data_IF_636764049350
#
_entry.id   IF_636764049350
#
_cell.length_a   1.000
_cell.length_b   1.000
_cell.length_c   1.000
_cell.angle_alpha   90.00
_cell.angle_beta   90.00
_cell.angle_gamma   90.00
#
_symmetry.space_group_name_H-M   'P 1'
#
loop_
_entity.id
_entity.type
_entity.pdbx_description
1 polymer ?
#
# COMPACT_ATOMS: atom_id res chain seq x y z
N UNK A 1 -23.36 -5.60 13.55
CA UNK A 1 -22.41 -5.05 12.85
C UNK A 1 -21.38 -5.94 12.95
N UNK A 2 -21.13 -6.74 11.83
CA UNK A 2 -20.53 -7.72 11.40
C UNK A 2 -19.51 -7.91 10.46
N UNK A 3 -18.07 -7.79 10.79
CA UNK A 3 -17.00 -8.09 9.94
C UNK A 3 -16.73 -9.58 9.30
N UNK A 4 -17.67 -9.63 8.60
CA UNK A 4 -17.93 -11.06 7.99
C UNK A 4 -17.74 -10.99 6.18
N UNK A 5 -16.70 -11.17 5.76
CA UNK A 5 -16.77 -10.26 4.17
C UNK A 5 -16.07 -8.96 4.33
N UNK A 6 -14.62 -8.65 3.92
CA UNK A 6 -13.75 -7.82 3.41
C UNK A 6 -15.18 -6.88 3.22
N UNK A 7 -15.53 -5.36 3.84
CA UNK A 7 -16.47 -4.71 3.67
C UNK A 7 -16.26 -3.13 2.54
N UNK A 8 -16.73 -3.66 1.33
CA UNK A 8 -17.04 -2.01 0.99
C UNK A 8 -18.64 -1.52 1.04
N UNK A 9 -19.20 -1.12 1.73
CA UNK A 9 -20.28 -0.12 1.07
C UNK A 9 -20.25 1.45 2.05
N UNK A 10 -19.98 2.33 1.49
CA UNK A 10 -20.72 2.99 0.05
C UNK A 10 -19.76 2.84 -0.98
N UNK A 11 -20.77 2.09 -2.24
CA UNK A 11 -20.18 3.03 -3.66
C UNK A 11 -18.75 2.56 -4.12
N UNK A 12 -17.77 1.83 -3.84
CA UNK A 12 -16.76 1.81 -4.53
C UNK A 12 -16.74 0.27 -5.24
N UNK A 13 -17.19 0.74 -7.11
CA UNK A 13 -17.13 -0.99 -7.93
C UNK A 13 -15.96 -1.69 -8.01
N UNK A 14 -16.41 -3.02 -7.17
CA UNK A 14 -15.83 -3.74 -7.65
C UNK A 14 -14.41 -4.26 -8.45
N UNK A 15 -13.39 -4.73 -7.80
CA UNK A 15 -13.10 -6.10 -8.39
C UNK A 15 -11.68 -6.85 -8.02
N UNK A 16 -11.09 -5.85 -7.54
CA UNK A 16 -9.46 -5.75 -6.74
C UNK A 16 -8.74 -5.07 -6.14
N UNK A 17 -9.53 -4.65 -4.78
CA UNK A 17 -8.77 -3.55 -4.08
C UNK A 17 -8.40 -4.18 -2.77
N UNK A 18 -8.62 -5.31 -2.18
CA UNK A 18 -8.12 -6.01 -0.73
C UNK A 18 -7.56 -7.28 -0.67
N UNK A 19 -6.60 -7.52 -0.71
CA UNK A 19 -6.21 -9.04 -0.60
C UNK A 19 -6.36 -9.51 1.29
N UNK A 20 -6.97 -10.67 1.22
CA UNK A 20 -7.06 -10.67 2.70
C UNK A 20 -6.14 -12.04 2.79
N UNK A 21 -5.01 -11.96 3.74
CA UNK A 21 -4.91 -13.76 4.70
C UNK A 21 -4.09 -14.22 3.78
N UNK A 22 -2.80 -14.27 3.21
CA UNK A 22 -1.96 -15.22 3.33
C UNK A 22 -1.05 -15.76 4.44
N UNK A 23 -1.61 -16.88 4.80
CA UNK A 23 -0.91 -17.90 5.93
C UNK A 23 0.10 -17.40 6.28
N UNK A 24 0.80 -17.68 7.23
CA UNK A 24 2.14 -17.17 7.91
C UNK A 24 3.09 -18.21 7.97
N UNK A 25 2.69 -18.98 7.02
CA UNK A 25 4.01 -20.16 6.69
C UNK A 25 4.47 -20.02 5.47
N UNK A 26 5.35 -18.82 5.11
CA UNK A 26 6.62 -18.93 4.39
C UNK A 26 6.27 -17.84 2.76
N UNK A 27 4.94 -17.68 2.16
CA UNK A 27 4.26 -17.09 1.31
C UNK A 27 4.03 -16.16 1.64
N UNK A 28 4.74 -15.18 1.29
CA UNK A 28 4.35 -13.90 1.09
C UNK A 28 3.55 -13.21 -0.47
N UNK A 29 2.90 -12.35 -0.37
CA UNK A 29 2.70 -11.66 -1.27
C UNK A 29 3.53 -10.77 -1.89
N UNK A 30 3.10 -10.21 -3.40
CA UNK A 30 3.83 -9.33 -3.88
C UNK A 30 3.84 -7.70 -2.46
N UNK A 31 2.99 -7.55 -2.45
CA UNK A 31 2.92 -6.57 -1.44
C UNK A 31 3.24 -6.25 -0.19
N UNK A 32 3.47 -7.68 0.76
CA UNK A 32 3.88 -7.97 1.85
C UNK A 32 5.06 -8.29 1.81
N UNK A 33 5.63 -8.84 0.47
CA UNK A 33 7.30 -9.35 0.34
C UNK A 33 8.23 -7.71 0.53
N UNK A 34 9.09 -8.08 1.38
CA UNK A 34 10.28 -7.25 1.85
C UNK A 34 11.58 -7.64 2.04
N UNK A 35 12.66 -6.40 2.14
CA UNK A 35 14.08 -7.02 2.02
C UNK A 35 14.62 -8.34 3.59
N UNK A 36 13.78 -7.16 4.88
CA UNK A 36 13.73 -7.25 6.23
C UNK A 36 12.90 -8.49 6.50
N UNK A 37 12.81 -9.63 6.12
CA UNK A 37 12.05 -10.74 6.47
C UNK A 37 11.77 -11.14 7.87
N UNK A 38 12.67 -11.20 8.81
CA UNK A 38 12.62 -11.83 10.12
C UNK A 38 12.35 -10.35 11.06
N UNK A 39 12.13 -9.33 10.44
CA UNK A 39 10.98 -8.06 11.37
C UNK A 39 10.43 -7.28 10.23
N UNK A 40 9.34 -8.77 10.11
CA UNK A 40 8.23 -7.60 9.14
C UNK A 40 7.30 -7.80 10.33
N UNK A 41 6.34 -6.76 9.39
CA UNK A 41 5.55 -5.96 10.16
C UNK A 41 4.25 -6.90 10.05
N UNK A 42 3.30 -7.41 11.29
CA UNK A 42 2.17 -8.37 11.58
C UNK A 42 1.19 -7.03 10.38
N UNK A 43 0.47 -7.80 9.14
CA UNK A 43 -0.39 -6.98 8.44
C UNK A 43 -1.27 -8.18 8.48
N UNK A 44 -2.95 -7.43 8.66
CA UNK A 44 -4.27 -8.15 8.65
C UNK A 44 -4.63 -7.58 7.32
N UNK A 45 -4.30 -7.04 7.16
CA UNK A 45 -4.98 -5.73 5.56
C UNK A 45 -4.14 -5.09 4.76
N UNK A 46 -4.14 -5.42 2.97
CA UNK A 46 -3.87 -4.58 2.57
C UNK A 46 -4.73 -3.89 1.82
N UNK A 47 -4.83 -2.52 1.73
CA UNK A 47 -4.96 -1.68 0.63
C UNK A 47 -4.40 -1.16 -0.85
N UNK A 48 -5.10 -2.11 -1.91
CA UNK A 48 -4.26 -1.04 -3.40
C UNK A 48 -5.00 0.09 -3.48
N UNK A 49 -3.92 1.04 -3.42
CA UNK A 49 -4.15 2.29 -3.89
C UNK A 49 -4.06 2.76 -4.90
N UNK A 50 -5.20 3.08 -6.04
CA UNK A 50 -5.14 3.58 -7.46
C UNK A 50 -5.34 5.06 -7.41
N UNK A 51 -5.60 5.96 -6.58
CA UNK A 51 -5.85 7.31 -6.42
C UNK A 51 -5.61 7.90 -5.42
N UNK A 52 -5.79 9.16 -4.91
CA UNK A 52 -5.70 9.63 -3.91
C UNK A 52 -6.44 9.64 -2.77
N UNK A 53 -7.97 9.39 -3.32
CA UNK A 53 -9.29 9.28 -2.72
C UNK A 53 -8.82 8.10 -1.31
N UNK A 54 -8.16 6.56 -2.26
CA UNK A 54 -8.39 5.85 -1.28
C UNK A 54 -7.17 5.66 -0.14
N UNK A 55 -6.63 6.87 -0.45
CA UNK A 55 -5.41 7.34 1.31
C UNK A 55 -6.21 7.90 2.33
N UNK A 56 -7.00 9.43 1.17
CA UNK A 56 -7.93 10.02 2.31
C UNK A 56 -8.91 8.99 2.94
N UNK A 57 -9.27 8.02 2.80
CA UNK A 57 -10.57 7.06 3.01
C UNK A 57 -9.84 6.24 4.19
N UNK A 58 -8.95 5.78 3.46
CA UNK A 58 -8.49 4.26 4.29
C UNK A 58 -7.39 5.47 5.78
N UNK A 59 -6.81 6.49 5.55
CA UNK A 59 -6.21 6.84 6.89
C UNK A 59 -7.15 7.27 7.97
N UNK A 60 -7.92 7.86 7.66
CA UNK A 60 -9.22 8.18 8.86
C UNK A 60 -9.78 7.19 9.13
N UNK A 61 -9.95 6.39 8.51
CA UNK A 61 -10.15 4.90 8.82
C UNK A 61 -9.83 4.33 9.68
N UNK A 62 -8.67 4.04 9.49
CA UNK A 62 -7.32 3.55 10.24
C UNK A 62 -7.42 4.25 11.95
N UNK A 63 -7.27 5.43 11.47
CA UNK A 63 -7.13 6.24 12.99
C UNK A 63 -8.05 5.95 13.50
N UNK A 64 -9.86 6.14 13.35
CA UNK A 64 -10.73 5.53 13.95
C UNK A 64 -10.84 4.11 14.59
N UNK A 65 -10.30 3.34 13.91
CA UNK A 65 -10.27 1.87 14.75
C UNK A 65 -9.31 1.69 15.14
N UNK A 66 -8.25 2.84 15.50
CA UNK A 66 -6.46 3.06 16.09
C UNK A 66 -5.84 1.82 15.51
N UNK A 67 -6.36 1.32 14.50
CA UNK A 67 -5.23 0.49 13.89
C UNK A 67 -4.25 1.02 13.35
N UNK A 68 -2.97 0.90 13.57
CA UNK A 68 -1.86 1.25 12.62
C UNK A 68 -1.46 1.01 11.65
N UNK A 69 -1.24 1.89 10.54
CA UNK A 69 -1.45 1.68 8.94
C UNK A 69 0.20 2.20 8.47
N UNK A 70 0.88 1.37 7.60
CA UNK A 70 1.77 1.38 6.89
C UNK A 70 1.65 1.82 5.45
N UNK A 71 2.49 2.84 4.88
CA UNK A 71 2.48 2.90 3.28
C UNK A 71 3.82 2.29 2.93
N UNK A 72 3.82 1.39 1.78
CA UNK A 72 4.54 0.77 0.99
C UNK A 72 4.80 1.03 -0.21
N UNK A 73 5.73 1.91 -0.83
CA UNK A 73 5.96 1.82 -2.18
C UNK A 73 6.72 0.61 -3.11
N UNK A 74 7.39 0.08 -2.43
CA UNK A 74 8.20 -0.51 -3.03
C UNK A 74 8.79 -1.52 -1.77
N UNK A 75 9.66 -2.81 -2.48
CA UNK A 75 10.41 -3.96 -1.71
C UNK A 75 11.00 -3.76 -0.79
N UNK A 76 11.28 -2.21 -0.55
CA UNK A 76 12.90 -1.90 -0.39
C UNK A 76 12.72 -1.06 1.22
N UNK A 77 12.39 -1.98 2.13
CA UNK A 77 12.19 -0.93 3.65
C UNK A 77 13.29 -1.80 4.65
N UNK A 78 13.87 -0.74 5.03
CA UNK A 78 14.98 -1.37 6.14
C UNK A 78 15.04 -1.05 7.33
N UNK A 79 13.31 -0.71 8.12
CA UNK A 79 13.14 0.43 8.92
C UNK A 79 12.98 -0.62 10.21
N UNK A 80 13.83 -0.97 11.18
CA UNK A 80 13.57 -1.54 12.22
C UNK A 80 12.13 -1.63 13.13
N UNK A 81 11.90 -0.19 13.04
CA UNK A 81 10.63 0.30 14.03
C UNK A 81 9.33 -1.08 13.28
N UNK A 82 9.31 -0.88 12.09
CA UNK A 82 8.19 -1.38 10.96
C UNK A 82 7.68 -2.74 11.70
N UNK A 83 8.63 -3.95 12.40
CA UNK A 83 8.40 -5.01 13.13
C UNK A 83 7.07 -5.00 14.67
N UNK A 84 7.35 -3.23 15.17
CA UNK A 84 6.40 -3.05 16.20
C UNK A 84 5.22 -2.97 15.63
N UNK A 85 4.89 -2.94 14.29
CA UNK A 85 3.34 -2.92 13.67
C UNK A 85 2.81 -4.34 14.01
N UNK A 86 1.82 -4.25 14.81
CA UNK A 86 1.17 -5.69 15.21
C UNK A 86 -0.43 -5.70 14.52
N UNK A 87 -0.88 -6.32 13.42
CA UNK A 87 -2.56 -6.43 13.21
C UNK A 87 -2.00 -4.97 12.52
N UNK A 88 -1.69 -4.57 11.53
CA UNK A 88 -1.50 -3.19 11.15
C UNK A 88 -2.18 -3.23 9.41
N UNK A 89 -2.71 -2.00 9.22
CA UNK A 89 -3.27 -1.83 7.52
C UNK A 89 -2.06 -1.42 6.70
N UNK A 90 -1.92 -2.13 5.58
CA UNK A 90 -0.56 -1.98 4.40
C UNK A 90 -1.26 -0.65 3.44
N UNK A 91 -0.76 0.31 3.19
CA UNK A 91 -1.43 1.11 2.02
C UNK A 91 -0.60 0.90 1.27
N UNK A 92 -0.68 -0.17 0.11
CA UNK A 92 0.06 -0.57 -1.36
C UNK A 92 -0.19 0.40 -1.89
N UNK A 93 1.18 1.46 -2.34
CA UNK A 93 0.95 2.22 -3.45
C UNK A 93 1.45 2.05 -4.64
N UNK A 94 2.10 0.74 -4.91
CA UNK A 94 2.56 0.33 -6.26
C UNK A 94 1.71 0.52 -7.56
N UNK A 95 -0.15 0.57 -7.72
CA UNK A 95 -0.36 0.99 -8.54
C UNK A 95 -0.93 2.50 -8.97
N UNK A 96 0.03 3.17 -8.23
CA UNK A 96 -0.03 4.75 -8.31
C UNK A 96 1.67 5.09 -8.90
N UNK A 97 1.84 4.77 -10.34
CA UNK A 97 2.92 4.67 -10.66
C UNK A 97 3.09 5.49 -12.18
N UNK A 98 3.15 6.90 -11.94
CA UNK A 98 2.62 7.07 -13.63
C UNK A 98 3.43 8.26 -12.90
N UNK A 99 4.47 8.74 -14.49
CA UNK A 99 5.16 10.04 -14.34
C UNK A 99 4.41 10.66 -15.53
N UNK A 100 4.59 12.18 -15.15
CA UNK A 100 4.01 12.79 -16.18
C UNK A 100 4.81 14.30 -16.07
N UNK A 101 5.22 14.32 -17.01
CA UNK A 101 6.16 15.40 -17.93
C UNK A 101 5.13 16.57 -18.07
N UNK A 102 5.77 17.82 -17.69
CA UNK A 102 5.23 19.17 -17.47
C UNK A 102 5.57 19.14 -19.72
N UNK A 103 4.47 20.24 -19.73
CA UNK A 103 4.54 20.57 -21.53
C UNK A 103 5.49 21.09 -21.82
N UNK A 104 6.41 21.80 -21.56
CA UNK A 104 7.40 22.50 -21.39
C UNK A 104 8.68 21.84 -21.18
N UNK A 105 8.61 20.49 -20.30
CA UNK A 105 9.34 19.64 -20.09
C UNK A 105 10.56 20.14 -18.35
N UNK A 106 10.20 20.82 -18.06
CA UNK A 106 10.82 21.73 -17.25
C UNK A 106 10.78 20.70 -15.30
N UNK A 107 9.36 19.95 -15.56
CA UNK A 107 9.03 19.41 -14.21
C UNK A 107 8.41 17.93 -14.96
N UNK A 108 8.39 17.39 -13.82
CA UNK A 108 7.93 15.87 -13.70
C UNK A 108 6.94 15.31 -12.54
N UNK A 109 6.18 15.58 -12.21
CA UNK A 109 5.47 14.73 -10.81
C UNK A 109 5.38 13.13 -11.44
N UNK A 110 6.24 12.82 -10.63
CA UNK A 110 6.44 11.11 -10.37
C UNK A 110 5.20 10.54 -8.68
N UNK A 111 4.35 9.58 -9.01
CA UNK A 111 3.57 9.32 -8.06
C UNK A 111 4.27 8.50 -7.15
N UNK A 112 3.92 8.09 -5.86
CA UNK A 112 4.44 7.65 -5.03
C UNK A 112 4.83 5.89 -4.96
N UNK A 113 4.22 5.33 -5.88
CA UNK A 113 4.62 3.75 -6.00
C UNK A 113 5.05 3.67 -7.09
N UNK A 114 6.20 4.79 -7.92
CA UNK A 114 7.22 4.70 -8.74
C UNK A 114 8.50 3.99 -8.27
N UNK A 115 8.82 3.29 -9.50
CA UNK A 115 10.50 2.98 -9.18
C UNK A 115 11.27 3.35 -9.96
N UNK A 116 12.37 3.76 -8.74
CA UNK A 116 13.33 4.42 -9.46
C UNK A 116 14.28 4.26 -10.41
N UNK A 117 14.08 3.03 -11.04
CA UNK A 117 14.13 2.44 -12.46
C UNK A 117 13.25 3.12 -13.37
N UNK A 118 11.92 2.93 -13.31
CA UNK A 118 10.61 3.13 -14.17
C UNK A 118 10.93 4.77 -14.19
N UNK A 119 11.10 5.98 -13.05
CA UNK A 119 10.92 6.67 -13.11
C UNK A 119 12.49 7.57 -14.04
N UNK A 120 13.61 6.72 -14.55
CA UNK A 120 14.70 6.91 -15.32
C UNK A 120 14.62 6.54 -16.03
N UNK A 121 13.41 5.63 -17.07
CA UNK A 121 13.45 5.11 -18.13
C UNK A 121 12.34 6.35 -18.67
N UNK A 122 11.81 6.66 -17.73
CA UNK A 122 10.56 8.24 -17.86
C UNK A 122 11.17 8.97 -18.75
N UNK A 123 12.51 9.85 -18.10
CA UNK A 123 13.27 10.95 -17.48
C UNK A 123 14.28 11.05 -18.82
#
# INVERSE_FOLDING_TARGET
MAVDGCYVRTKMRSDKLCETRGNQRGGRTKATARWQWWRAAEISAVVDVRVEENIQQTIPWANKEKTSSIAQSGDLDGIFALGNVKKGIQIWMRSMNQVTISEDGTYATIEGGEKAREATDAL
#
